data_IF_343758564745
#
_entry.id   IF_343758564745
#
_cell.length_a   1.000
_cell.length_b   1.000
_cell.length_c   1.000
_cell.angle_alpha   90.00
_cell.angle_beta   90.00
_cell.angle_gamma   90.00
#
_symmetry.space_group_name_H-M   'P 1'
#
loop_
_entity.id
_entity.type
_entity.pdbx_description
1 polymer ?
#
# COMPACT_ATOMS: atom_id res chain seq x y z
N UNK A 1 1.05 -13.85 -4.58
CA UNK A 1 0.34 -12.80 -4.88
C UNK A 1 -1.10 -13.09 -4.18
N UNK A 2 -1.52 -14.19 -4.06
CA UNK A 2 -2.51 -14.79 -3.84
C UNK A 2 -3.25 -13.82 -2.63
N UNK A 3 -2.56 -13.74 -1.56
CA UNK A 3 -3.07 -12.97 -0.22
C UNK A 3 -3.20 -11.59 -0.76
N UNK A 4 -3.32 -10.99 -1.88
CA UNK A 4 -3.17 -9.43 -2.09
C UNK A 4 -4.08 -9.51 -2.76
N UNK A 5 -5.97 -8.82 -2.46
CA UNK A 5 -7.23 -9.00 -2.89
C UNK A 5 -6.68 -7.24 -4.05
N UNK A 6 -5.80 -6.72 -3.63
CA UNK A 6 -5.49 -5.72 -4.85
C UNK A 6 -3.77 -6.13 -5.28
N UNK A 7 -4.24 -5.29 -6.94
CA UNK A 7 -2.88 -5.39 -7.44
C UNK A 7 -2.65 -4.09 -8.93
N UNK A 8 -2.08 -3.72 -8.81
CA UNK A 8 -1.26 -2.31 -9.24
C UNK A 8 0.05 -2.30 -10.48
N UNK A 9 -0.50 -2.77 -11.49
CA UNK A 9 0.59 -2.10 -12.76
C UNK A 9 1.43 -1.05 -12.34
N UNK A 10 2.60 -0.46 -12.40
CA UNK A 10 3.61 0.44 -12.69
C UNK A 10 4.79 -0.08 -13.73
N UNK A 11 5.20 1.02 -14.73
CA UNK A 11 5.74 1.15 -15.50
C UNK A 11 6.72 1.89 -14.86
N UNK A 12 8.04 1.50 -14.47
CA UNK A 12 9.22 2.20 -13.92
C UNK A 12 9.51 3.50 -14.80
N UNK A 13 9.57 5.02 -14.33
CA UNK A 13 10.07 5.54 -15.35
C UNK A 13 11.39 6.45 -15.43
N UNK A 14 12.08 6.62 -16.11
CA UNK A 14 13.42 7.28 -16.14
C UNK A 14 13.41 8.51 -15.05
N UNK A 15 12.45 8.71 -14.53
CA UNK A 15 12.66 9.95 -13.17
C UNK A 15 12.68 9.20 -11.80
N UNK A 16 12.19 7.85 -12.07
CA UNK A 16 12.61 7.12 -10.68
C UNK A 16 13.70 6.55 -10.68
N UNK A 17 14.12 6.81 -11.38
CA UNK A 17 16.15 6.11 -10.91
C UNK A 17 16.86 7.19 -10.47
N UNK A 18 17.72 6.64 -9.64
CA UNK A 18 18.40 7.86 -9.11
C UNK A 18 20.50 7.70 -9.80
N UNK A 19 21.08 8.03 -9.28
CA UNK A 19 22.72 8.37 -10.42
C UNK A 19 23.13 6.83 -10.72
N UNK A 20 22.93 5.75 -9.46
CA UNK A 20 23.35 4.33 -9.75
C UNK A 20 22.52 3.65 -10.78
N UNK A 21 21.44 3.97 -11.25
CA UNK A 21 20.62 3.51 -12.69
C UNK A 21 19.69 2.70 -12.18
N UNK A 22 18.91 2.37 -10.64
CA UNK A 22 17.87 1.91 -10.24
C UNK A 22 16.77 2.96 -9.65
N UNK A 23 16.03 2.54 -9.06
CA UNK A 23 14.84 2.84 -8.45
C UNK A 23 14.79 3.44 -7.33
N UNK A 24 14.85 4.78 -7.29
CA UNK A 24 15.43 5.32 -5.94
C UNK A 24 14.43 4.66 -4.71
N UNK A 25 15.41 4.75 -3.74
CA UNK A 25 14.92 3.96 -2.28
C UNK A 25 13.29 4.80 -1.82
N UNK A 26 12.57 6.04 -2.17
CA UNK A 26 12.31 6.91 -1.59
C UNK A 26 10.64 6.49 -2.61
N UNK A 27 10.72 6.13 -3.69
CA UNK A 27 9.89 5.99 -4.94
C UNK A 27 9.29 4.63 -4.72
N UNK A 28 9.63 3.94 -4.17
CA UNK A 28 8.80 2.45 -3.36
C UNK A 28 7.92 3.39 -2.59
N UNK A 29 7.74 4.23 -1.76
CA UNK A 29 7.26 4.72 -0.71
C UNK A 29 5.55 5.75 -2.09
N UNK A 30 6.21 5.71 -3.34
CA UNK A 30 4.89 6.15 -4.39
C UNK A 30 4.41 5.18 -4.80
N UNK A 31 4.93 3.91 -4.97
CA UNK A 31 4.41 2.66 -5.74
C UNK A 31 3.37 2.23 -4.85
N UNK A 32 3.88 2.07 -3.45
CA UNK A 32 3.09 1.72 -2.52
C UNK A 32 1.64 2.47 -2.39
N UNK A 33 1.87 3.86 -2.26
CA UNK A 33 0.73 4.84 -1.93
C UNK A 33 -0.33 4.40 -3.41
N UNK A 34 0.82 4.15 -4.54
CA UNK A 34 -0.64 3.93 -5.82
C UNK A 34 -1.29 2.84 -5.53
N UNK A 35 -0.61 1.85 -4.81
CA UNK A 35 -1.17 0.48 -4.52
C UNK A 35 -2.39 0.72 -3.11
N UNK A 36 -2.13 1.25 -2.31
CA UNK A 36 -3.15 1.79 -1.39
C UNK A 36 -4.54 2.71 -1.73
N UNK A 37 -3.93 3.75 -3.14
CA UNK A 37 -4.96 4.37 -3.45
C UNK A 37 -5.85 3.60 -4.38
N UNK A 38 -5.95 2.70 -5.39
CA UNK A 38 -6.22 1.84 -5.57
C UNK A 38 -7.25 0.87 -4.47
N UNK A 39 -6.66 0.00 -3.25
CA UNK A 39 -7.43 -0.29 -2.38
C UNK A 39 -8.20 0.20 -1.59
N UNK A 40 -8.27 2.00 -1.31
CA UNK A 40 -9.29 2.06 -0.57
C UNK A 40 -10.14 2.71 -1.69
N UNK A 41 -10.27 2.77 -3.09
CA UNK A 41 -11.08 3.06 -3.82
C UNK A 41 -12.36 1.90 -3.94
N UNK A 42 -11.36 0.54 -3.87
CA UNK A 42 -11.98 -0.67 -4.06
C UNK A 42 -13.15 -1.28 -2.74
N UNK A 43 -12.58 -0.21 -1.54
CA UNK A 43 -13.22 -0.53 0.16
C UNK A 43 -14.26 0.84 -0.33
N UNK A 44 -14.81 1.48 -1.68
CA UNK A 44 -15.70 2.48 -1.47
C UNK A 44 -15.15 4.18 -0.39
N UNK A 45 -14.13 3.91 -0.14
CA UNK A 45 -13.08 5.25 -0.18
C UNK A 45 -12.22 6.08 -1.06
N UNK A 46 -13.14 7.24 -1.38
CA UNK A 46 -12.85 7.76 -2.97
C UNK A 46 -11.71 8.23 -2.50
N UNK A 47 -10.77 8.34 -2.89
CA UNK A 47 -9.12 8.83 -3.18
C UNK A 47 -9.12 10.73 -3.27
N UNK A 48 -10.06 11.15 -2.84
CA UNK A 48 -9.73 12.64 -3.47
C UNK A 48 -9.35 13.38 -1.78
N UNK A 49 -8.71 12.33 -0.89
CA UNK A 49 -7.57 12.81 0.33
C UNK A 49 -8.76 12.27 1.58
N UNK A 50 -8.99 11.27 1.20
CA UNK A 50 -9.62 10.31 2.21
C UNK A 50 -8.97 10.85 3.84
N UNK A 51 -10.07 10.52 4.72
CA UNK A 51 -9.73 10.99 6.39
C UNK A 51 -8.33 9.92 6.63
N UNK A 52 -7.39 9.57 6.34
CA UNK A 52 -6.46 9.03 6.74
C UNK A 52 -5.17 10.33 6.08
N UNK A 53 -4.67 9.95 7.34
CA UNK A 53 -2.28 9.99 7.27
C UNK A 53 -1.39 9.15 7.66
N UNK A 54 -0.67 8.82 6.93
CA UNK A 54 0.74 7.87 7.31
C UNK A 54 1.16 8.67 8.38
N UNK A 55 1.47 7.38 9.29
CA UNK A 55 1.49 7.56 10.49
C UNK A 55 3.00 7.14 10.75
N UNK A 56 3.09 5.96 9.86
CA UNK A 56 4.56 5.27 9.55
C UNK A 56 4.44 4.44 8.59
N UNK A 57 5.73 4.67 7.91
CA UNK A 57 6.46 3.72 6.62
C UNK A 57 7.69 2.66 6.81
N UNK A 58 7.48 1.81 6.62
CA UNK A 58 9.24 0.97 6.52
C UNK A 58 9.29 0.10 5.53
N UNK A 59 10.48 -0.01 4.83
CA UNK A 59 11.06 -0.52 3.58
C UNK A 59 11.83 -1.46 3.74
N UNK A 60 11.57 -2.48 3.03
CA UNK A 60 12.80 -3.54 3.12
C UNK A 60 13.18 -3.79 1.44
N UNK A 61 14.28 -3.43 1.53
CA UNK A 61 14.51 -3.47 -0.03
C UNK A 61 15.35 -4.55 -0.42
N UNK A 62 15.22 -5.48 -1.21
CA UNK A 62 15.55 -6.86 -1.32
C UNK A 62 16.12 -7.21 -2.82
N UNK A 63 16.28 -6.32 -3.63
CA UNK A 63 16.59 -6.35 -4.65
C UNK A 63 16.16 -5.23 -5.56
N UNK A 64 17.21 -4.85 -6.29
CA UNK A 64 17.45 -2.97 -7.15
C UNK A 64 16.29 -3.56 -7.98
N UNK A 65 15.59 -2.21 -8.80
CA UNK A 65 14.61 -2.14 -9.84
C UNK A 65 15.41 -1.41 -10.67
N UNK A 66 14.76 -2.20 -12.19
CA UNK A 66 15.59 -1.16 -13.27
C UNK A 66 14.71 -0.56 -13.98
N UNK A 67 15.23 0.26 -15.09
CA UNK A 67 14.41 0.52 -16.23
C UNK A 67 13.78 -0.37 -17.15
N UNK A 68 12.61 -0.18 -18.01
CA UNK A 68 11.97 -1.26 -18.67
C UNK A 68 11.50 -2.41 -17.71
N UNK A 69 12.00 -2.78 -16.38
CA UNK A 69 11.21 -3.90 -15.82
C UNK A 69 9.53 -3.32 -15.41
N UNK A 70 8.65 -4.58 -15.71
CA UNK A 70 7.34 -4.20 -15.07
C UNK A 70 7.54 -4.50 -13.65
N UNK A 71 6.55 -3.99 -13.20
CA UNK A 71 6.05 -3.42 -11.87
C UNK A 71 4.86 -4.54 -11.67
N UNK A 72 4.55 -5.04 -10.49
CA UNK A 72 3.17 -5.18 -9.62
C UNK A 72 3.38 -4.96 -8.22
N UNK A 73 2.56 -3.83 -7.53
CA UNK A 73 2.14 -3.75 -6.34
C UNK A 73 1.30 -4.59 -6.32
N UNK A 74 1.10 -5.55 -5.12
CA UNK A 74 0.12 -6.44 -4.56
C UNK A 74 0.08 -5.29 -3.18
N UNK A 75 -1.02 -5.03 -2.41
CA UNK A 75 -1.63 -4.12 -1.46
C UNK A 75 -2.72 -5.03 -0.69
N UNK A 76 -2.61 -5.18 1.15
CA UNK A 76 -3.28 -5.38 1.71
C UNK A 76 -3.50 -4.95 2.77
N UNK A 77 -4.68 -4.99 3.56
CA UNK A 77 -4.83 -4.91 5.41
C UNK A 77 -4.76 -6.07 5.88
N UNK A 78 -3.54 -5.95 6.86
CA UNK A 78 -2.93 -7.05 8.03
C UNK A 78 -3.91 -6.87 9.23
N UNK A 79 -4.09 -5.75 9.55
CA UNK A 79 -4.51 -5.53 10.83
C UNK A 79 -5.49 -4.27 10.97
N UNK A 80 -6.48 -4.16 11.79
CA UNK A 80 -7.53 -2.77 11.93
C UNK A 80 -7.21 -2.83 13.40
N UNK A 81 -6.93 -1.73 14.14
CA UNK A 81 -7.02 -1.38 15.42
C UNK A 81 -8.35 -0.39 15.69
N UNK A 82 -8.47 0.39 16.60
CA UNK A 82 -9.54 1.54 16.88
C UNK A 82 -9.37 2.78 15.61
N UNK A 83 -8.66 3.54 15.34
CA UNK A 83 -8.16 4.62 14.69
C UNK A 83 -7.20 4.59 13.53
N UNK A 84 -6.63 3.14 13.94
CA UNK A 84 -5.91 2.98 12.79
C UNK A 84 -5.93 1.55 11.63
N UNK A 85 -4.72 1.49 10.49
CA UNK A 85 -5.15 0.20 9.66
C UNK A 85 -3.50 -0.32 9.57
N UNK A 86 -3.35 -1.10 9.30
CA UNK A 86 -1.82 -1.40 8.57
C UNK A 86 -2.20 -2.26 7.13
N UNK A 87 -1.17 -1.33 6.41
CA UNK A 87 -1.05 -2.08 5.23
C UNK A 87 0.25 -2.58 4.78
N UNK A 88 0.21 -3.58 4.23
CA UNK A 88 1.33 -4.54 4.09
C UNK A 88 1.11 -4.08 2.02
N UNK A 89 2.67 -3.56 1.73
CA UNK A 89 2.40 -3.83 -0.28
C UNK A 89 3.58 -4.92 -0.12
N UNK A 90 3.97 -5.38 -0.94
CA UNK A 90 4.80 -6.69 -1.87
C UNK A 90 4.96 -5.79 -3.39
N UNK A 91 6.22 -5.25 -3.46
CA UNK A 91 6.52 -4.94 -5.06
C UNK A 91 7.09 -5.69 -5.88
N UNK A 92 6.52 -6.14 -6.68
CA UNK A 92 7.35 -7.40 -7.82
C UNK A 92 7.68 -6.42 -9.14
N UNK A 93 8.92 -7.06 -9.21
CA UNK A 93 9.96 -6.87 -10.52
C UNK A 93 9.71 -8.06 -11.32
N UNK A 94 9.57 -8.54 -12.49
CA UNK A 94 9.78 -9.33 -13.05
C UNK A 94 9.64 -10.65 -12.36
N UNK A 95 8.49 -10.62 -11.69
CA UNK A 95 8.07 -12.19 -11.19
C UNK A 95 8.76 -12.21 -9.97
N UNK A 96 9.62 -11.23 -9.29
CA UNK A 96 10.71 -11.24 -8.30
C UNK A 96 10.64 -10.55 -7.39
N UNK A 97 10.38 -10.89 -6.28
CA UNK A 97 10.12 -9.54 -4.67
C UNK A 97 11.19 -8.93 -4.89
N UNK A 98 11.08 -7.47 -5.18
CA UNK A 98 11.95 -6.35 -5.43
C UNK A 98 12.10 -5.64 -3.35
N UNK A 99 10.45 -4.94 -3.45
CA UNK A 99 10.58 -4.83 -1.90
C UNK A 99 9.30 -5.05 -0.85
N UNK A 100 9.40 -4.75 0.56
CA UNK A 100 8.45 -4.77 1.04
C UNK A 100 7.99 -3.62 1.87
N UNK A 101 6.65 -3.42 1.48
CA UNK A 101 6.09 -1.70 2.31
C UNK A 101 5.49 -2.19 3.35
N UNK A 102 5.61 -1.52 5.06
CA UNK A 102 4.58 -2.03 5.71
C UNK A 102 4.27 -0.29 6.30
N UNK A 103 3.11 -0.34 6.19
CA UNK A 103 2.22 1.08 6.81
C UNK A 103 1.65 1.51 7.96
N UNK A 104 1.38 1.92 8.59
CA UNK A 104 0.41 2.49 9.85
C UNK A 104 -0.51 3.49 9.18
N UNK A 105 -1.07 3.35 8.79
CA UNK A 105 -2.61 4.67 8.26
C UNK A 105 -3.55 4.97 9.42
N UNK A 106 -3.89 6.09 9.82
CA UNK A 106 -4.58 6.33 10.48
C UNK A 106 -5.87 7.10 10.24
N UNK A 107 -6.92 6.66 10.52
CA UNK A 107 -8.12 7.62 10.39
C UNK A 107 -8.41 8.75 11.02
N UNK A 108 -9.33 9.81 10.44
CA UNK A 108 -9.22 11.05 10.73
C UNK A 108 -10.51 11.43 10.89
N UNK A 109 -11.09 12.53 11.61
CA UNK A 109 -12.46 13.02 11.50
C UNK A 109 -11.76 14.30 11.81
N UNK A 110 -12.15 15.40 10.95
CA UNK A 110 -11.21 16.62 10.98
C UNK A 110 -9.95 16.75 10.87
N UNK A 111 -9.12 16.96 12.43
CA UNK A 111 -7.72 16.96 12.38
C UNK A 111 -7.32 16.03 13.79
N UNK A 112 -8.14 15.36 13.91
CA UNK A 112 -8.26 14.85 15.39
C UNK A 112 -8.07 13.38 14.91
N UNK A 113 -7.51 11.87 15.34
CA UNK A 113 -8.29 10.55 15.23
C UNK A 113 -9.01 10.11 15.80
N UNK A 114 -10.03 9.25 15.11
CA UNK A 114 -11.28 9.15 14.95
C UNK A 114 -11.33 7.13 14.95
N UNK A 115 -12.75 6.94 15.09
CA UNK A 115 -12.79 4.97 15.20
C UNK A 115 -13.14 5.00 13.84
N UNK A 116 -12.17 3.96 12.92
CA UNK A 116 -12.62 3.74 11.87
C UNK A 116 -14.12 3.42 11.81
N UNK A 117 -14.85 3.69 10.88
CA UNK A 117 -16.40 3.67 10.62
C UNK A 117 -16.67 2.29 10.10
N UNK A 118 -17.68 1.49 11.12
CA UNK A 118 -18.18 -0.06 10.49
C UNK A 118 -18.27 -0.16 9.34
N UNK A 119 -18.77 0.52 8.74
CA UNK A 119 -18.82 0.07 7.21
C UNK A 119 -17.70 0.03 6.42
N UNK A 120 -16.49 0.71 7.11
CA UNK A 120 -14.97 0.68 6.38
C UNK A 120 -14.69 -0.83 7.29
N UNK A 121 -14.84 -0.71 7.97
CA UNK A 121 -14.07 -1.95 8.78
C UNK A 121 -14.51 -3.36 7.98
N UNK A 122 -16.31 -3.57 7.86
CA UNK A 122 -16.85 -4.82 7.02
C UNK A 122 -16.64 -4.45 5.38
N UNK A 123 -16.59 -3.47 4.50
CA UNK A 123 -15.63 -3.20 3.96
C UNK A 123 -14.01 -3.58 3.39
N UNK A 124 -13.48 -3.38 4.28
CA UNK A 124 -12.06 -4.23 4.34
C UNK A 124 -11.61 -5.69 4.71
N UNK A 125 -12.89 -6.43 5.24
CA UNK A 125 -13.19 -7.65 5.27
C UNK A 125 -14.01 -8.61 4.67
N UNK A 126 -14.78 -7.94 3.95
CA UNK A 126 -15.53 -8.31 2.49
C UNK A 126 -14.16 -8.86 1.48
N UNK A 127 -13.37 -7.43 1.30
CA UNK A 127 -12.06 -7.45 0.70
C UNK A 127 -11.19 -8.39 0.40
N UNK A 128 -10.87 -8.99 1.85
CA UNK A 128 -9.32 -9.37 2.47
C UNK A 128 -9.53 -10.81 1.97
N UNK A 129 -8.38 -11.32 1.15
CA UNK A 129 -8.65 -12.96 0.97
C UNK A 129 -7.46 -13.91 2.09
N UNK A 130 -7.36 -13.06 2.95
CA UNK A 130 -6.61 -13.85 4.50
C UNK A 130 -6.94 -13.28 5.29
N UNK A 131 -6.41 -13.71 6.76
CA UNK A 131 -7.18 -13.17 8.17
C UNK A 131 -6.28 -11.61 7.92
N UNK A 132 -6.97 -10.42 8.93
CA UNK A 132 -6.70 -9.70 9.24
C UNK A 132 -7.09 -9.74 10.88
N UNK A 133 -5.90 -9.05 11.52
CA UNK A 133 -5.81 -8.85 12.43
C UNK A 133 -7.17 -7.38 13.40
N UNK A 134 -8.02 -7.96 14.23
CA UNK A 134 -8.79 -6.88 14.66
C UNK A 134 -9.93 -7.06 13.98
N UNK A 135 -10.25 -7.58 12.62
CA UNK A 135 -11.81 -8.25 12.16
C UNK A 135 -11.88 -9.60 12.18
#
# INVERSE_FOLDING_TARGET
MTHFPIRTPIEVRFRDLDPLGHVNNAVYLTYAELGRMHYFRAIGSDGGGGNFILARAEVDFLRPVHLGEHLEVGTRVTRVGNSSFNTLSEIWAQGQLAARVGAVVVWLEGNHSARIPDPLRQAIAGLETAPVEGL
#
